data_IF_264858804962
#
_entry.id   IF_264858804962
#
_cell.length_a   1.000
_cell.length_b   1.000
_cell.length_c   1.000
_cell.angle_alpha   90.00
_cell.angle_beta   90.00
_cell.angle_gamma   90.00
#
_symmetry.space_group_name_H-M   'P 1'
#
loop_
_entity.id
_entity.type
_entity.pdbx_description
1 polymer ?
#
# COMPACT_ATOMS: atom_id res chain seq x y z
N UNK A 1 10.38 -14.24 2.74
CA UNK A 1 10.17 -14.37 1.14
C UNK A 1 8.77 -14.25 0.99
N UNK A 2 8.21 -13.05 0.29
CA UNK A 2 7.07 -13.14 -0.56
C UNK A 2 6.65 -13.51 -1.73
N UNK A 3 5.72 -14.61 -1.92
CA UNK A 3 5.10 -14.98 -2.95
C UNK A 3 4.61 -13.58 -3.64
N UNK A 4 3.28 -12.95 -2.86
CA UNK A 4 2.56 -12.63 -3.96
C UNK A 4 2.69 -11.29 -2.63
N UNK A 5 2.29 -10.26 -3.36
CA UNK A 5 1.90 -9.07 -2.48
C UNK A 5 0.66 -7.77 -3.11
N UNK A 6 -0.64 -8.08 -2.56
CA UNK A 6 -1.33 -7.00 -3.02
C UNK A 6 -1.13 -5.40 -2.96
N UNK A 7 -0.73 -4.90 -3.85
CA UNK A 7 -0.25 -2.99 -3.66
C UNK A 7 -2.09 -1.95 -4.33
N UNK A 8 -2.53 -1.07 -2.94
CA UNK A 8 -2.95 -0.22 -3.85
C UNK A 8 -2.81 1.26 -3.45
N UNK A 9 -2.84 1.65 -4.63
CA UNK A 9 -2.21 2.72 -5.24
C UNK A 9 -2.44 4.36 -4.14
N UNK A 10 -3.84 4.33 -3.76
CA UNK A 10 -4.84 5.39 -3.10
C UNK A 10 -4.19 5.63 -1.60
N UNK A 11 -3.46 4.34 -0.88
CA UNK A 11 -2.78 4.02 0.29
C UNK A 11 -1.55 4.61 0.27
N UNK A 12 -1.12 5.03 -0.54
CA UNK A 12 0.04 6.06 -0.53
C UNK A 12 0.17 6.97 -1.62
N UNK A 13 -0.92 7.55 -1.54
CA UNK A 13 -0.98 9.04 -2.44
C UNK A 13 -1.38 8.64 -4.14
N UNK A 14 -1.31 7.98 -4.51
CA UNK A 14 -2.04 7.33 -5.93
C UNK A 14 -3.38 7.87 -6.34
N UNK A 15 -3.58 7.72 -7.75
CA UNK A 15 -5.26 8.11 -7.92
C UNK A 15 -5.58 6.58 -7.72
N UNK A 16 -6.86 7.27 -7.56
CA UNK A 16 -7.86 5.87 -6.71
C UNK A 16 -7.74 5.16 -8.46
N UNK A 17 -8.44 3.61 -8.12
CA UNK A 17 -8.72 2.62 -9.52
C UNK A 17 -7.05 2.79 -9.77
N UNK A 18 -6.22 2.40 -9.46
CA UNK A 18 -4.72 1.94 -9.66
C UNK A 18 -4.28 1.19 -8.58
N UNK A 19 -3.76 -0.11 -8.77
CA UNK A 19 -3.03 -0.97 -7.89
C UNK A 19 -1.81 -2.07 -8.35
N UNK A 20 -0.99 -2.91 -8.12
CA UNK A 20 -0.51 -3.79 -8.70
C UNK A 20 -0.46 -5.09 -7.59
N UNK A 21 -0.09 -6.34 -8.36
CA UNK A 21 0.49 -7.38 -7.67
C UNK A 21 1.73 -7.56 -7.85
N UNK A 22 2.26 -8.03 -6.88
CA UNK A 22 3.69 -8.51 -7.37
C UNK A 22 3.54 -9.69 -6.99
N UNK A 23 4.40 -10.62 -8.33
CA UNK A 23 4.21 -12.27 -8.02
C UNK A 23 5.82 -12.54 -7.96
N UNK A 24 6.02 -13.71 -7.35
CA UNK A 24 7.79 -13.98 -7.71
C UNK A 24 7.93 -14.78 -8.56
N UNK A 25 9.09 -14.86 -9.58
CA UNK A 25 9.41 -15.60 -10.52
C UNK A 25 9.01 -16.93 -10.60
N UNK A 26 8.27 -17.81 -10.95
CA UNK A 26 8.12 -19.13 -11.46
C UNK A 26 6.66 -19.08 -10.23
N UNK A 27 6.27 -18.51 -9.56
CA UNK A 27 4.87 -18.54 -9.13
C UNK A 27 3.79 -18.40 -9.89
N UNK A 28 2.99 -19.13 -10.61
CA UNK A 28 1.91 -19.56 -11.52
C UNK A 28 0.35 -18.89 -10.35
N UNK A 29 -0.48 -17.61 -11.32
CA UNK A 29 -1.79 -17.37 -11.06
C UNK A 29 -2.52 -17.77 -11.95
N UNK A 30 -3.78 -18.40 -11.83
CA UNK A 30 -4.98 -18.82 -12.67
C UNK A 30 -5.28 -17.09 -13.11
N UNK A 31 -5.63 -16.28 -13.86
CA UNK A 31 -6.29 -14.61 -14.30
C UNK A 31 -7.78 -15.48 -13.92
N UNK A 32 -8.31 -13.73 -13.42
CA UNK A 32 -9.61 -14.06 -12.93
C UNK A 32 -10.71 -13.55 -14.08
N UNK A 33 -9.69 -12.61 -14.98
CA UNK A 33 -10.72 -12.12 -16.14
C UNK A 33 -10.26 -12.65 -17.55
N UNK A 34 -10.98 -12.63 -18.25
CA UNK A 34 -10.41 -13.43 -19.54
C UNK A 34 -10.96 -11.72 -21.11
N UNK A 35 -9.94 -12.17 -21.78
CA UNK A 35 -9.98 -11.08 -22.73
C UNK A 35 -8.52 -11.61 -23.65
N UNK A 36 -8.04 -10.06 -23.80
CA UNK A 36 -6.54 -10.08 -24.49
C UNK A 36 -5.39 -10.49 -23.69
N UNK A 37 -3.96 -10.39 -23.87
CA UNK A 37 -3.07 -11.11 -23.71
C UNK A 37 -2.35 -10.01 -22.54
N UNK A 38 -2.66 -8.87 -21.76
CA UNK A 38 -1.79 -7.54 -21.55
C UNK A 38 -2.03 -8.33 -19.81
N UNK A 39 -1.15 -7.72 -19.26
CA UNK A 39 -0.15 -8.10 -18.07
C UNK A 39 0.61 -9.09 -17.86
N UNK A 40 1.14 -9.64 -19.50
CA UNK A 40 1.23 -11.28 -19.65
C UNK A 40 0.38 -11.90 -19.40
N UNK A 41 -0.69 -11.90 -19.41
CA UNK A 41 -1.59 -12.70 -19.87
C UNK A 41 -2.42 -12.90 -18.40
N UNK A 42 -2.44 -11.86 -17.76
CA UNK A 42 -2.96 -12.02 -15.98
C UNK A 42 -3.94 -11.62 -15.64
N UNK A 43 -4.20 -10.28 -16.10
CA UNK A 43 -5.15 -9.42 -16.00
C UNK A 43 -5.30 -8.88 -17.68
N UNK A 44 -6.73 -9.19 -18.34
CA UNK A 44 -6.61 -8.72 -19.46
C UNK A 44 -7.44 -7.00 -19.32
N UNK A 45 -7.13 -6.34 -20.79
CA UNK A 45 -8.07 -5.03 -20.93
C UNK A 45 -6.73 -4.03 -20.73
N UNK A 46 -7.24 -2.88 -21.79
CA UNK A 46 -5.96 -1.60 -22.69
C UNK A 46 -5.47 -1.54 -20.63
N UNK A 47 -4.07 -1.33 -20.62
CA UNK A 47 -3.54 -0.37 -19.75
C UNK A 47 -3.85 1.03 -18.95
N UNK A 48 -4.62 1.27 -17.84
CA UNK A 48 -5.08 2.60 -17.85
C UNK A 48 -3.55 3.80 -17.31
N UNK A 49 -2.59 3.51 -18.97
CA UNK A 49 -1.52 4.61 -18.55
C UNK A 49 -0.98 5.67 -17.35
N UNK A 50 -1.83 6.78 -17.65
CA UNK A 50 -1.64 7.62 -16.97
C UNK A 50 -1.81 7.14 -15.26
N UNK A 51 -2.92 6.69 -15.12
CA UNK A 51 -3.05 5.78 -13.63
C UNK A 51 -1.73 5.01 -13.06
N UNK A 52 -0.98 4.43 -14.16
CA UNK A 52 0.08 3.46 -13.93
C UNK A 52 1.35 4.58 -13.77
N UNK A 53 1.12 5.39 -14.33
CA UNK A 53 2.11 6.65 -14.27
C UNK A 53 2.29 7.44 -12.60
N UNK A 54 0.78 7.15 -12.13
CA UNK A 54 0.45 7.96 -11.20
C UNK A 54 0.88 6.99 -9.85
N UNK A 55 0.42 5.55 -9.94
CA UNK A 55 1.40 4.42 -8.96
C UNK A 55 2.80 4.97 -8.78
N UNK A 56 3.53 4.58 -10.26
CA UNK A 56 4.78 5.00 -9.97
C UNK A 56 5.17 5.98 -9.77
N UNK A 57 4.69 7.16 -9.60
CA UNK A 57 5.59 8.46 -8.95
C UNK A 57 4.87 8.28 -7.83
N UNK A 58 3.99 7.97 -7.14
CA UNK A 58 3.65 8.08 -5.85
C UNK A 58 4.50 6.98 -4.89
N UNK A 59 4.54 5.81 -5.95
CA UNK A 59 5.44 4.42 -4.94
C UNK A 59 7.25 5.42 -5.22
N UNK A 60 7.65 6.23 -5.70
CA UNK A 60 9.26 6.93 -5.61
C UNK A 60 8.93 8.17 -4.89
N UNK A 61 7.61 8.34 -4.66
CA UNK A 61 7.65 10.01 -3.70
C UNK A 61 7.48 9.53 -2.36
N UNK A 62 6.63 7.99 -2.19
CA UNK A 62 6.71 7.27 -0.99
C UNK A 62 7.82 6.66 -0.34
N UNK A 63 8.83 6.00 -1.39
CA UNK A 63 10.05 5.77 -0.91
C UNK A 63 11.29 6.59 -0.46
N UNK A 64 11.42 7.77 -0.95
CA UNK A 64 12.01 8.89 -0.31
C UNK A 64 11.37 9.55 0.64
N UNK A 65 10.37 9.33 0.95
CA UNK A 65 9.81 10.25 2.42
C UNK A 65 9.54 9.13 3.59
N UNK A 66 10.27 7.81 3.04
CA UNK A 66 9.30 6.79 3.95
C UNK A 66 9.79 6.56 5.25
N UNK A 67 11.06 6.81 5.48
CA UNK A 67 11.86 6.87 7.44
C UNK A 67 11.19 7.98 7.91
N UNK A 68 11.40 9.75 7.08
CA UNK A 68 11.23 10.54 8.05
C UNK A 68 9.91 10.37 7.90
N UNK A 69 8.92 10.39 7.24
CA UNK A 69 7.50 10.29 7.38
C UNK A 69 6.67 9.22 8.92
N UNK A 70 7.42 8.24 8.47
CA UNK A 70 7.66 7.05 9.63
C UNK A 70 7.89 7.67 11.18
N UNK A 71 8.99 8.20 10.94
CA UNK A 71 9.44 8.84 12.87
C UNK A 71 8.84 10.06 12.87
N UNK A 72 8.09 10.55 12.32
CA UNK A 72 7.13 11.95 12.57
C UNK A 72 5.15 11.83 12.56
N UNK A 73 5.09 10.74 12.39
CA UNK A 73 3.76 9.95 12.76
C UNK A 73 4.10 9.44 13.57
N UNK A 74 4.94 8.73 13.60
CA UNK A 74 5.31 7.79 15.16
C UNK A 74 5.19 9.00 16.12
N UNK A 75 6.18 10.05 16.42
CA UNK A 75 6.02 11.42 17.27
C UNK A 75 4.29 11.15 17.80
N UNK A 76 4.17 11.79 16.53
CA UNK A 76 2.42 12.35 16.80
C UNK A 76 1.51 11.12 17.47
N UNK A 77 1.68 10.03 16.71
CA UNK A 77 1.19 8.96 17.60
C UNK A 77 1.18 8.63 19.09
N UNK A 78 2.69 8.58 19.30
CA UNK A 78 2.91 8.67 21.00
C UNK A 78 2.08 9.84 21.88
N UNK A 79 2.43 11.17 21.29
CA UNK A 79 1.84 12.11 22.06
C UNK A 79 0.11 11.79 21.87
N UNK A 80 -0.63 11.66 20.99
CA UNK A 80 -1.62 11.05 21.19
C UNK A 80 -1.75 9.93 21.75
N UNK A 81 -1.53 9.13 22.37
CA UNK A 81 -1.67 7.63 23.16
C UNK A 81 -1.27 8.27 24.11
N UNK A 82 -0.42 8.97 24.83
CA UNK A 82 0.22 9.94 26.09
C UNK A 82 -0.79 10.55 26.55
N UNK A 83 -1.49 11.20 25.76
CA UNK A 83 -2.91 12.29 26.11
C UNK A 83 -3.66 11.22 26.34
N UNK A 84 -4.54 10.39 25.74
CA UNK A 84 -5.51 9.86 25.86
C UNK A 84 -5.45 9.13 27.23
N UNK A 85 -4.68 8.38 26.98
CA UNK A 85 -4.39 7.19 28.38
C UNK A 85 -3.87 7.90 29.74
N UNK A 86 -3.57 9.08 29.65
CA UNK A 86 -3.09 9.76 30.86
C UNK A 86 -4.23 10.97 31.11
N UNK A 87 -5.51 10.73 30.50
CA UNK A 87 -6.88 11.67 30.53
C UNK A 87 -7.98 11.19 30.90
N UNK A 88 -8.49 10.06 30.08
CA UNK A 88 -9.34 9.19 29.79
C UNK A 88 -9.55 7.95 30.29
N UNK A 89 -10.31 7.68 31.59
CA UNK A 89 -10.48 6.40 32.38
C UNK A 89 -10.99 5.08 31.49
N UNK A 90 -10.66 4.28 31.46
CA UNK A 90 -11.31 3.02 30.80
C UNK A 90 -10.94 3.03 29.53
N UNK A 91 -9.76 3.31 28.66
CA UNK A 91 -9.38 3.53 28.00
C UNK A 91 -7.95 2.43 27.26
N UNK A 92 -8.10 1.95 26.28
CA UNK A 92 -6.94 1.30 25.58
C UNK A 92 -5.97 1.11 24.73
N UNK A 93 -5.18 0.33 24.26
CA UNK A 93 -4.69 0.47 22.67
C UNK A 93 -4.95 -0.61 22.36
N UNK A 94 -5.47 -1.38 21.65
CA UNK A 94 -5.45 -2.18 20.79
C UNK A 94 -4.43 -2.22 19.53
N UNK A 95 -3.90 -3.91 19.74
CA UNK A 95 -2.80 -4.16 18.78
C UNK A 95 -1.58 -3.22 19.28
N UNK A 96 -1.36 -2.95 20.46
CA UNK A 96 0.03 -2.50 21.22
C UNK A 96 1.19 -2.98 20.14
N UNK A 97 2.12 -2.00 20.90
CA UNK A 97 3.28 -2.18 20.86
C UNK A 97 4.22 -3.60 19.78
N UNK A 98 4.40 -3.33 18.45
CA UNK A 98 5.76 -4.14 17.60
C UNK A 98 6.89 -3.32 17.69
#
# INVERSE_FOLDING_TARGET
>A
SIDLMAISGHKFHAPKGVGAIYIRSGFKIKPLFWGGNQERGRRPGTEPVPLIVGLGKAAHLAEECLDHESDRIRELREELEKGFLGKIPDVWVNGGRA
#
